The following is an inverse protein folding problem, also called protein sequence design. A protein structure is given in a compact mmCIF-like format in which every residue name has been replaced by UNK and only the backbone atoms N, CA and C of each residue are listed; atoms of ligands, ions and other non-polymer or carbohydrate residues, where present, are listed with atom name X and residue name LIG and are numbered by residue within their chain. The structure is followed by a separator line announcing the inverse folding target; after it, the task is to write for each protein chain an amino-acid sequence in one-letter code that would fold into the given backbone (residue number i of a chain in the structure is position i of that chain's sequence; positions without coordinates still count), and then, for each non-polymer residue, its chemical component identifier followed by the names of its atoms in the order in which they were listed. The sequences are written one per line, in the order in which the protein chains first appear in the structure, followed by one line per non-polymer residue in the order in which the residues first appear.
data_IF_259187981893
#
_entry.id   IF_259187981893
#
_cell.length_a   1.000
_cell.length_b   1.000
_cell.length_c   1.000
_cell.angle_alpha   90.00
_cell.angle_beta   90.00
_cell.angle_gamma   90.00
#
_symmetry.space_group_name_H-M   'P 1'
#
loop_
_entity.id
_entity.type
_entity.pdbx_description
1 polymer ?
#
# COMPACT_ATOMS: atom_id res chain seq x y z
N UNK A 1 -24.20 26.87 -1.73
CA UNK A 1 -22.65 26.15 -2.25
C UNK A 1 -21.92 27.20 -3.26
N UNK A 2 -20.65 26.82 -3.79
CA UNK A 2 -20.28 27.85 -4.89
C UNK A 2 -19.67 26.38 -5.58
N UNK A 3 -20.51 26.43 -6.79
CA UNK A 3 -20.26 25.20 -7.64
C UNK A 3 -18.92 25.85 -8.73
N UNK A 4 -18.11 26.78 -8.96
CA UNK A 4 -17.06 26.77 -9.21
C UNK A 4 -15.84 26.30 -8.00
N UNK A 5 -16.35 25.97 -6.95
CA UNK A 5 -15.35 25.81 -5.70
C UNK A 5 -15.08 24.11 -5.84
N UNK A 6 -17.15 23.62 -5.40
CA UNK A 6 -16.70 22.48 -6.29
C UNK A 6 -16.44 21.45 -7.18
N UNK A 7 -16.81 22.23 -8.48
CA UNK A 7 -15.53 21.85 -9.30
C UNK A 7 -14.24 21.67 -8.94
N UNK A 8 -13.45 22.80 -8.67
CA UNK A 8 -11.97 22.69 -8.41
C UNK A 8 -11.70 21.73 -7.63
N UNK A 9 -12.37 21.60 -6.60
CA UNK A 9 -11.75 20.86 -5.26
C UNK A 9 -12.34 18.81 -5.39
N UNK A 10 -14.13 19.02 -5.94
CA UNK A 10 -14.08 17.45 -5.81
C UNK A 10 -14.04 16.93 -7.05
N UNK A 11 -13.48 17.70 -7.83
CA UNK A 11 -12.98 16.98 -9.52
C UNK A 11 -11.84 17.27 -9.71
N UNK A 12 -11.36 18.39 -10.12
CA UNK A 12 -9.93 19.08 -11.07
C UNK A 12 -8.94 18.17 -9.45
N UNK A 13 -8.93 18.96 -8.55
CA UNK A 13 -8.03 18.51 -7.06
C UNK A 13 -7.90 17.41 -6.91
N UNK A 14 -9.04 16.24 -6.53
CA UNK A 14 -9.59 14.79 -6.96
C UNK A 14 -8.57 14.43 -7.69
N UNK A 15 -9.10 14.43 -8.89
CA UNK A 15 -8.28 13.33 -10.20
C UNK A 15 -6.77 14.01 -10.23
N UNK A 16 -6.41 15.47 -10.02
CA UNK A 16 -4.63 15.68 -9.75
C UNK A 16 -3.88 14.70 -9.10
N UNK A 17 -4.74 14.46 -7.56
CA UNK A 17 -4.11 13.13 -6.65
C UNK A 17 -4.20 12.01 -6.87
N UNK A 18 -5.16 11.58 -7.59
CA UNK A 18 -5.29 10.34 -7.88
C UNK A 18 -4.71 9.83 -9.03
N UNK A 19 -4.55 10.87 -10.12
CA UNK A 19 -3.39 10.23 -11.13
C UNK A 19 -2.12 10.47 -10.67
N UNK A 20 -1.45 11.39 -9.73
CA UNK A 20 -0.16 11.46 -9.22
C UNK A 20 0.02 9.92 -8.10
N UNK A 21 -1.02 9.70 -7.62
CA UNK A 21 -1.34 8.81 -6.46
C UNK A 21 -0.39 7.34 -7.71
N UNK A 22 -1.20 7.24 -8.75
CA UNK A 22 -1.28 6.01 -9.63
C UNK A 22 0.18 6.17 -10.17
N UNK A 23 0.91 7.21 -10.90
CA UNK A 23 2.03 7.33 -11.32
C UNK A 23 2.72 7.14 -11.00
N UNK A 24 2.98 7.57 -9.19
CA UNK A 24 4.32 7.06 -8.38
C UNK A 24 4.03 5.98 -8.43
N UNK A 25 3.20 4.87 -8.27
CA UNK A 25 3.59 3.51 -8.00
C UNK A 25 4.18 3.36 -9.64
N UNK A 26 4.00 3.58 -10.45
CA UNK A 26 4.80 3.35 -11.77
C UNK A 26 6.11 3.65 -11.82
N UNK A 27 6.19 4.73 -11.16
CA UNK A 27 7.72 5.28 -11.10
C UNK A 27 8.69 5.11 -10.54
N UNK A 28 8.15 5.42 -8.69
CA UNK A 28 8.96 5.13 -7.62
C UNK A 28 9.40 3.64 -7.34
N UNK A 29 7.96 3.10 -7.68
CA UNK A 29 8.18 1.48 -6.74
C UNK A 29 8.86 0.78 -8.27
N UNK A 30 8.93 1.25 -9.32
CA UNK A 30 9.92 0.59 -10.61
C UNK A 30 11.25 0.84 -10.44
N UNK A 31 11.76 1.98 -9.63
CA UNK A 31 12.76 2.65 -9.52
C UNK A 31 13.71 2.47 -8.03
N UNK A 32 13.45 2.33 -6.99
CA UNK A 32 13.33 2.19 -5.82
C UNK A 32 12.73 1.37 -5.21
N UNK A 33 13.31 0.75 -4.10
CA UNK A 33 13.11 -0.46 -3.38
C UNK A 33 13.73 -1.89 -3.49
N UNK A 34 13.11 -2.82 -2.89
CA UNK A 34 13.80 -4.29 -2.86
C UNK A 34 13.51 -4.96 -3.64
N UNK A 35 14.02 -6.27 -4.09
CA UNK A 35 13.23 -7.47 -5.56
C UNK A 35 13.63 -8.82 -5.07
N UNK A 36 13.04 -8.88 -3.99
CA UNK A 36 13.19 -10.29 -3.31
C UNK A 36 12.62 -11.48 -3.87
N UNK A 37 11.68 -11.49 -5.01
CA UNK A 37 11.25 -12.40 -5.78
C UNK A 37 11.34 -13.03 -6.85
N UNK A 38 11.96 -11.68 -7.65
CA UNK A 38 12.58 -11.66 -8.84
C UNK A 38 13.31 -10.32 -9.05
N UNK A 39 14.66 -10.57 -8.96
CA UNK A 39 15.37 -9.37 -9.30
C UNK A 39 15.71 -8.97 -10.80
N UNK A 40 15.20 -9.82 -11.99
CA UNK A 40 15.49 -9.33 -13.19
C UNK A 40 14.47 -8.62 -13.77
N UNK A 41 13.26 -8.50 -13.02
CA UNK A 41 12.57 -7.07 -13.64
C UNK A 41 12.77 -5.89 -12.91
N UNK A 42 11.95 -4.65 -13.19
CA UNK A 42 12.05 -3.70 -12.50
C UNK A 42 11.35 -3.60 -11.78
N UNK A 43 9.72 -3.66 -11.49
CA UNK A 43 9.43 -3.78 -10.39
C UNK A 43 9.93 -4.09 -8.91
N UNK A 44 9.77 -3.32 -8.12
CA UNK A 44 10.54 -3.25 -6.31
C UNK A 44 9.18 -2.72 -5.53
N UNK A 45 9.21 -3.80 -4.33
CA UNK A 45 8.89 -3.74 -3.07
C UNK A 45 9.41 -2.67 -2.23
N UNK A 46 8.64 -1.53 -1.99
CA UNK A 46 8.67 -0.26 -1.47
C UNK A 46 8.35 -0.19 -0.28
N UNK A 47 8.27 -0.28 1.19
CA UNK A 47 7.52 0.38 2.49
C UNK A 47 7.02 1.76 2.11
N UNK A 48 7.44 2.98 1.98
CA UNK A 48 7.09 4.24 2.15
C UNK A 48 6.38 4.15 0.71
N UNK A 49 6.49 4.25 -0.32
CA UNK A 49 5.51 4.01 -1.70
C UNK A 49 4.39 3.23 -0.88
N UNK A 50 4.27 1.86 -0.56
CA UNK A 50 2.86 1.01 0.14
C UNK A 50 2.32 1.89 0.94
N UNK A 51 2.79 2.50 1.72
CA UNK A 51 2.15 3.50 3.01
C UNK A 51 1.41 4.82 1.99
N UNK A 52 1.92 5.63 0.72
CA UNK A 52 1.35 7.03 0.28
C UNK A 52 0.40 6.12 -1.06
N UNK A 53 1.37 5.14 -1.16
CA UNK A 53 0.06 4.19 -2.24
C UNK A 53 -1.12 4.06 -1.76
N UNK A 54 -1.89 3.57 -0.27
CA UNK A 54 -2.40 2.94 -0.20
C UNK A 54 -2.62 1.07 0.22
N UNK A 55 -0.79 0.62 0.07
CA UNK A 55 -1.09 -1.02 -0.19
C UNK A 55 0.00 -1.31 -1.55
N UNK A 56 0.06 -0.49 -2.54
CA UNK A 56 0.06 -0.61 -3.70
C UNK A 56 1.82 -0.71 -3.86
N UNK A 57 2.69 -0.75 -2.97
CA UNK A 57 4.00 -0.41 -3.02
C UNK A 57 4.71 -1.83 -3.17
N UNK A 58 4.24 -2.98 -2.85
CA UNK A 58 4.82 -4.40 -2.78
C UNK A 58 4.69 -4.87 -4.24
N UNK A 59 5.59 -4.23 -4.81
CA UNK A 59 5.20 -4.03 -6.43
C UNK A 59 6.27 -5.22 -7.42
N UNK A 60 7.49 -5.63 -6.51
CA UNK A 60 8.00 -6.48 -6.69
C UNK A 60 7.47 -8.01 -6.95
N UNK A 61 6.25 -8.48 -5.91
CA UNK A 61 5.42 -9.44 -5.37
C UNK A 61 4.59 -9.32 -6.67
N UNK A 62 3.85 -8.58 -6.63
CA UNK A 62 2.32 -8.16 -7.49
C UNK A 62 2.94 -8.81 -9.11
N UNK A 63 4.21 -8.03 -9.31
CA UNK A 63 4.71 -8.52 -11.06
C UNK A 63 4.92 -9.71 -10.97
N UNK A 64 5.48 -10.45 -9.61
CA UNK A 64 5.82 -11.95 -9.76
C UNK A 64 4.53 -13.14 -10.20
N UNK A 65 3.28 -12.63 -8.74
CA UNK A 65 2.67 -13.65 -8.70
C UNK A 65 0.83 -12.27 -9.02
N UNK A 66 0.79 -11.71 -10.55
CA UNK A 66 -0.36 -10.90 -10.82
C UNK A 66 -1.78 -11.71 -10.21
N UNK A 67 -1.59 -13.24 -10.42
CA UNK A 67 -2.70 -13.29 -9.78
C UNK A 67 -2.93 -13.59 -8.27
N UNK A 68 -2.18 -13.53 -7.64
CA UNK A 68 -2.77 -13.04 -5.79
C UNK A 68 -2.93 -12.06 -5.45
N UNK A 69 -5.06 -12.50 -5.21
CA UNK A 69 -5.78 -11.16 -4.76
C UNK A 69 -4.47 -10.17 -3.47
N UNK A 70 -3.70 -10.76 -2.79
CA UNK A 70 -3.16 -9.96 -1.34
C UNK A 70 -2.00 -9.06 -1.98
N UNK A 71 -1.92 -8.91 -3.09
CA UNK A 71 -0.19 -8.36 -3.82
C UNK A 71 1.06 -8.48 -2.83
N UNK A 72 1.05 -9.74 -2.04
CA UNK A 72 1.90 -9.92 -0.93
C UNK A 72 1.70 -11.18 -0.53
N UNK A 73 2.96 -12.00 -0.11
CA UNK A 73 2.84 -13.19 0.84
C UNK A 73 2.74 -13.27 2.00
N UNK A 74 2.36 -12.61 2.87
CA UNK A 74 1.60 -12.45 4.52
C UNK A 74 0.14 -11.90 4.20
N UNK A 75 0.16 -12.74 5.63
CA UNK A 75 -1.31 -12.36 6.40
C UNK A 75 -1.72 -10.94 5.95
N UNK A 76 -3.37 -10.94 5.48
CA UNK A 76 -3.40 -9.40 6.10
C UNK A 76 -3.21 -8.87 6.52
N UNK A 77 -3.61 -9.08 7.82
CA UNK A 77 -2.88 -8.23 9.18
C UNK A 77 -1.25 -7.51 9.53
N UNK A 78 -0.41 -7.90 9.08
CA UNK A 78 0.78 -7.85 9.25
C UNK A 78 1.17 -6.52 8.25
N UNK A 79 0.83 -6.57 7.42
CA UNK A 79 1.26 -4.97 6.34
C UNK A 79 -0.09 -4.59 6.25
N UNK A 80 0.15 -3.06 6.14
CA UNK A 80 -0.43 -1.67 5.62
C UNK A 80 -1.15 -2.12 4.18
N UNK A 81 -2.58 -2.50 4.23
CA UNK A 81 -2.71 -2.61 2.95
C UNK A 81 -4.49 -2.44 2.80
N UNK A 82 -5.11 -1.44 3.26
CA UNK A 82 -6.29 -1.50 3.22
C UNK A 82 -7.29 -1.70 2.49
N UNK A 83 -6.80 -1.64 1.05
CA UNK A 83 -8.04 -2.19 -0.19
C UNK A 83 -8.19 -3.66 0.19
N UNK A 84 -6.92 -4.51 0.10
CA UNK A 84 -7.75 -5.96 0.50
C UNK A 84 -7.87 -6.24 1.54
N UNK A 85 -7.58 -5.58 3.18
CA UNK A 85 -8.68 -5.78 4.10
C UNK A 85 -9.77 -5.69 4.00
N UNK A 86 -10.11 -4.90 3.15
CA UNK A 86 -11.63 -4.37 2.29
C UNK A 86 -11.84 -5.43 1.38
N UNK A 87 -11.38 -6.09 0.75
CA UNK A 87 -11.75 -7.28 -0.29
C UNK A 87 -11.84 -8.54 0.78
N UNK A 88 -11.09 -8.65 1.79
CA UNK A 88 -11.10 -10.40 3.15
C UNK A 88 -12.58 -9.89 3.02
N UNK A 89 -12.89 -8.59 3.66
CA UNK A 89 -14.15 -8.42 4.82
C UNK A 89 -15.43 -8.33 3.65
N UNK A 90 -15.37 -8.38 2.28
CA UNK A 90 -16.24 -8.77 1.43
C UNK A 90 -16.37 -10.50 1.37
N UNK A 91 -15.13 -10.82 1.23
CA UNK A 91 -15.08 -12.77 1.77
C UNK A 91 -15.81 -13.03 2.60
N UNK A 92 -15.68 -12.22 3.72
CA UNK A 92 -16.38 -12.61 4.69
C UNK A 92 -17.97 -12.08 5.02
N UNK A 93 -18.65 -11.50 4.37
CA UNK A 93 -20.02 -12.02 3.56
C UNK A 93 -20.71 -12.13 2.33
N UNK A 94 -19.12 -13.19 1.81
CA UNK A 94 -19.88 -13.59 0.63
C UNK A 94 -20.03 -12.67 -0.65
N UNK A 95 -19.50 -11.42 -0.49
CA UNK A 95 -19.07 -10.69 -1.63
C UNK A 95 -18.33 -10.59 -2.84
N UNK A 96 -17.48 -11.26 -2.18
CA UNK A 96 -16.26 -11.53 -2.53
C UNK A 96 -15.83 -12.79 -2.57
N UNK A 97 -15.55 -13.71 -3.55
CA UNK A 97 -15.08 -15.03 -3.69
C UNK A 97 -14.41 -16.06 -4.77
N UNK A 98 -13.93 -16.88 -4.77
CA UNK A 98 -12.25 -17.50 -5.39
C UNK A 98 -11.31 -16.46 -5.58
N UNK A 99 -11.18 -16.26 -3.91
CA UNK A 99 -10.05 -15.27 -3.84
C UNK A 99 -8.54 -16.34 -4.16
N UNK A 100 -7.93 -15.95 -5.31
CA UNK A 100 -6.40 -16.68 -5.52
C UNK A 100 -5.32 -16.08 -4.47
N UNK A 101 -4.40 -17.05 -4.30
CA UNK A 101 -3.36 -17.13 -3.38
C UNK A 101 -2.24 -17.94 -4.08
N UNK A 102 -1.01 -17.31 -4.11
CA UNK A 102 0.17 -18.28 -4.61
C UNK A 102 0.32 -18.53 -2.98
N UNK A 103 0.33 -20.17 -3.58
CA UNK A 103 1.29 -21.09 -2.04
C UNK A 103 2.33 -20.90 -1.76
N UNK A 104 2.83 -21.02 -0.75
CA UNK A 104 3.95 -20.84 0.45
C UNK A 104 5.53 -21.54 -0.65
N UNK A 105 5.11 -22.42 -1.12
CA UNK A 105 5.65 -23.41 -1.85
C UNK A 105 6.04 -22.89 -3.31
N UNK A 106 5.15 -22.73 -3.94
CA UNK A 106 5.55 -21.69 -5.08
C UNK A 106 6.37 -20.44 -5.09
N UNK A 107 5.50 -19.75 -3.76
CA UNK A 107 6.82 -18.41 -3.45
C UNK A 107 8.08 -18.75 -3.29
N UNK A 108 8.33 -19.93 -2.15
CA UNK A 108 9.73 -20.28 -1.95
C UNK A 108 10.59 -21.22 -3.22
N UNK A 109 9.74 -21.27 -3.65
CA UNK A 109 10.54 -22.12 -5.48
C UNK A 109 10.84 -20.90 -6.03
N UNK A 110 10.44 -19.88 -6.01
CA UNK A 110 10.48 -18.80 -7.16
C UNK A 110 11.47 -17.99 -6.62
N UNK A 111 11.50 -17.74 -5.45
CA UNK A 111 12.51 -17.04 -4.63
C UNK A 111 13.61 -17.86 -4.79
N UNK A 112 13.80 -18.98 -4.85
CA UNK A 112 14.93 -19.86 -4.37
C UNK A 112 16.02 -20.11 -6.13
N UNK A 113 14.72 -19.34 -7.23
CA UNK A 113 15.12 -19.66 -8.75
C UNK A 113 15.26 -18.50 -9.15
N UNK A 114 14.75 -17.39 -8.60
CA UNK A 114 14.75 -15.85 -8.78
C UNK A 114 14.79 -14.71 -8.91
N UNK A 115 14.66 -14.86 -7.22
CA UNK A 115 14.92 -14.14 -6.15
C UNK A 115 16.25 -13.65 -5.45
N UNK A 116 16.07 -12.69 -4.81
CA UNK A 116 17.03 -12.21 -3.75
C UNK A 116 16.88 -12.73 -2.64
N UNK A 117 17.61 -14.20 -1.99
CA UNK A 117 17.50 -14.87 -1.02
C UNK A 117 17.74 -13.73 0.68
N UNK A 118 18.69 -13.04 0.05
CA UNK A 118 18.67 -11.63 1.33
C UNK A 118 18.49 -10.58 1.51
N UNK A 119 17.48 -10.63 0.87
CA UNK A 119 16.19 -9.19 0.71
C UNK A 119 14.85 -10.29 1.15
N UNK A 120 14.91 -11.70 0.95
CA UNK A 120 13.47 -12.00 0.97
C UNK A 120 13.02 -12.24 2.82
N UNK A 121 12.20 -11.52 3.54
CA UNK A 121 11.94 -11.39 4.62
C UNK A 121 11.41 -13.05 4.77
N UNK A 122 11.95 -13.84 5.73
CA UNK A 122 11.43 -15.18 6.05
C UNK A 122 9.97 -14.90 7.20
N UNK A 123 9.70 -15.81 7.55
CA UNK A 123 8.58 -16.11 8.59
C UNK A 123 9.25 -16.07 9.82
N UNK A 124 9.06 -14.99 10.89
CA UNK A 124 9.59 -14.77 12.22
C UNK A 124 8.92 -15.13 13.23
N UNK A 125 8.74 -15.20 14.60
CA UNK A 125 8.26 -15.12 15.41
C UNK A 125 6.88 -14.69 16.05
N UNK A 126 6.09 -15.29 16.11
CA UNK A 126 4.53 -14.29 16.32
C UNK A 126 4.54 -13.06 16.91
N UNK A 127 5.16 -12.89 18.05
CA UNK A 127 5.65 -11.97 18.89
C UNK A 127 5.98 -10.39 18.37
N UNK A 128 7.15 -11.15 17.08
CA UNK A 128 7.86 -9.98 16.36
C UNK A 128 6.72 -9.67 15.00
N UNK A 129 6.02 -10.38 14.24
CA UNK A 129 4.95 -10.44 13.42
C UNK A 129 3.42 -9.20 14.30
N UNK A 130 3.07 -9.88 15.45
CA UNK A 130 2.42 -8.52 15.81
C UNK A 130 2.88 -7.17 16.13
N UNK A 131 4.34 -7.34 16.70
CA UNK A 131 4.86 -6.03 17.50
C UNK A 131 5.21 -4.93 16.05
N UNK A 132 5.13 -5.50 14.95
CA UNK A 132 5.74 -5.28 13.83
C UNK A 132 4.49 -4.63 12.79
N UNK A 133 3.42 -5.60 12.81
CA UNK A 133 2.36 -5.35 12.07
C UNK A 133 1.74 -4.01 12.77
N UNK A 134 1.56 -4.17 14.35
CA UNK A 134 1.40 -2.74 15.02
C UNK A 134 2.02 -1.27 14.37
N UNK A 135 3.19 -1.33 14.50
CA UNK A 135 4.26 -0.35 13.32
C UNK A 135 3.76 -0.40 12.52
N UNK A 136 3.78 -0.91 11.36
CA UNK A 136 3.62 -0.94 9.74
C UNK A 136 1.76 0.04 10.03
N UNK A 137 0.97 -0.66 10.55
CA UNK A 137 -0.69 -0.18 10.38
C UNK A 137 -0.74 1.25 11.18
N UNK A 138 0.07 1.71 12.30
CA UNK A 138 0.68 2.88 12.74
C UNK A 138 0.97 4.26 11.81
N UNK A 139 2.42 3.55 11.55
CA UNK A 139 2.85 4.88 10.59
C UNK A 139 2.49 4.57 9.19
N UNK A 140 1.90 3.55 8.66
CA UNK A 140 0.86 3.55 7.21
C UNK A 140 -0.51 4.62 7.74
N UNK A 141 -0.75 4.20 8.74
CA UNK A 141 -2.25 5.30 8.57
C UNK A 141 -1.77 6.51 8.97
N UNK A 142 -0.88 6.96 9.45
CA UNK A 142 -0.20 8.40 9.37
C UNK A 142 0.18 9.43 8.09
N UNK A 143 0.81 8.20 7.56
CA UNK A 143 1.31 8.49 6.25
C UNK A 143 0.16 8.62 5.15
N UNK A 144 -0.69 7.94 5.18
CA UNK A 144 -1.74 7.62 4.26
C UNK A 144 -2.40 8.73 4.52
N UNK A 145 -2.23 9.37 5.93
CA UNK A 145 -3.21 10.99 5.92
C UNK A 145 -2.16 12.26 5.18
N UNK A 146 -1.84 11.91 4.58
CA UNK A 146 -1.01 13.10 4.02
C UNK A 146 -2.18 13.88 2.27
N UNK A 147 -2.71 12.98 2.33
CA UNK A 147 -4.35 14.15 1.47
C UNK A 147 -4.59 15.06 1.91
N UNK A 148 -4.98 14.26 3.51
CA UNK A 148 -5.89 15.86 3.89
C UNK A 148 -4.88 16.71 5.06
N UNK A 149 -3.46 16.50 5.71
CA UNK A 149 -2.46 17.72 5.95
C UNK A 149 -2.53 18.44 5.37
N UNK A 150 -2.39 19.07 4.38
CA UNK A 150 -2.19 20.21 3.68
C UNK A 150 -3.80 20.99 3.75
N UNK A 151 -5.02 20.55 3.69
CA UNK A 151 -5.82 21.02 4.04
C UNK A 151 -6.43 21.38 5.48
N UNK A 152 -5.93 20.38 6.91
CA UNK A 152 -5.66 20.46 8.10
C UNK A 152 -4.96 21.60 7.82
N UNK A 153 -3.39 21.92 7.46
CA UNK A 153 -2.62 22.91 7.89
C UNK A 153 -3.52 23.97 7.14
N UNK A 154 -3.91 24.44 6.13
CA UNK A 154 -4.79 25.37 5.87
C UNK A 154 -5.59 26.08 6.85
N UNK A 155 -6.55 25.14 7.04
CA UNK A 155 -7.66 25.70 8.01
C UNK A 155 -7.32 26.01 9.42
N UNK A 156 -5.90 25.28 9.65
CA UNK A 156 -5.51 25.62 10.97
C UNK A 156 -5.03 27.05 10.79
N UNK A 157 -3.91 27.39 9.64
CA UNK A 157 -3.30 28.72 9.66
C UNK A 157 -3.97 29.58 8.86
N UNK A 158 -5.25 29.37 8.53
CA UNK A 158 -6.38 30.47 8.48
C UNK A 158 -7.72 30.72 9.54
N UNK A 159 -7.64 30.01 10.21
CA UNK A 159 -8.86 30.81 11.31
C UNK A 159 -8.32 31.28 11.57
N UNK A 160 -9.07 32.47 12.02
CA UNK A 160 -8.79 33.72 12.98
C UNK A 160 -8.61 33.27 14.37
N UNK A 161 -7.59 33.62 15.04
CA UNK A 161 -7.07 33.28 16.92
C UNK A 161 -8.55 34.27 17.17
N UNK A 162 -9.86 33.34 17.71
CA UNK A 162 -10.58 33.75 18.25
C UNK A 162 -9.92 33.47 19.45
N UNK A 163 -9.55 35.21 20.21
CA UNK A 163 -9.12 35.28 21.39
C UNK A 163 -10.73 35.52 21.92
N UNK A 164 -10.86 34.18 23.29
CA UNK A 164 -11.80 34.84 24.19
C UNK A 164 -11.58 35.32 25.28
#
# INVERSE_FOLDING_TARGET
ERPWIAFSVCVVLRIFLILHHLFTVNSLAHYFGYRPYDFRIRPADHRIVNYISFGEGIHNYHHVFPFDYRINDRPQWELFNPPINFIHLCSRIGLAYDLRIASPEVVKETVARKGDRALYDPIRSLKFRIVNAIFDWIIGIITALWIIYPALFFKLATQPIIYI
#
